data_IF_355067726605
#
_entry.id   IF_355067726605
#
_cell.length_a   1.000
_cell.length_b   1.000
_cell.length_c   1.000
_cell.angle_alpha   90.00
_cell.angle_beta   90.00
_cell.angle_gamma   90.00
#
_symmetry.space_group_name_H-M   'P 1'
#
loop_
_entity.id
_entity.type
_entity.pdbx_description
1 polymer ?
#
# COMPACT_ATOMS: atom_id res chain seq x y z
N UNK A 1 -6.89 3.24 -40.22
CA UNK A 1 -6.32 2.54 -39.52
C UNK A 1 -6.88 1.45 -38.74
N UNK A 2 -6.86 -0.35 -38.90
CA UNK A 2 -7.70 -0.93 -38.10
C UNK A 2 -7.18 -1.82 -37.44
N UNK A 3 -7.82 -2.01 -36.16
CA UNK A 3 -7.09 -2.62 -35.15
C UNK A 3 -7.70 -3.98 -35.12
N UNK A 4 -6.13 -5.28 -34.17
CA UNK A 4 -6.31 -6.11 -34.65
C UNK A 4 -7.59 -6.80 -33.23
N UNK A 5 -8.29 -7.82 -33.58
CA UNK A 5 -9.08 -8.31 -32.55
C UNK A 5 -8.46 -9.88 -32.61
N UNK A 6 -7.70 -9.53 -31.63
CA UNK A 6 -7.62 -11.24 -30.76
C UNK A 6 -8.84 -12.01 -30.27
N UNK A 7 -8.62 -13.05 -31.63
CA UNK A 7 -9.82 -14.27 -31.36
C UNK A 7 -9.72 -15.26 -30.34
N UNK A 8 -9.81 -15.70 -29.01
CA UNK A 8 -9.78 -16.18 -28.11
C UNK A 8 -11.00 -17.80 -28.15
N UNK A 9 -11.02 -18.76 -28.90
CA UNK A 9 -12.17 -19.56 -28.90
C UNK A 9 -11.31 -21.01 -28.24
N UNK A 10 -12.41 -21.32 -27.07
CA UNK A 10 -11.61 -22.23 -26.05
C UNK A 10 -13.59 -22.52 -25.78
N UNK A 11 -13.75 -24.05 -26.13
CA UNK A 11 -15.15 -24.59 -25.95
C UNK A 11 -14.60 -25.57 -24.88
N UNK A 12 -15.06 -25.69 -23.29
CA UNK A 12 -14.21 -26.81 -22.75
C UNK A 12 -16.03 -26.94 -21.45
N UNK A 13 -17.15 -28.36 -22.52
CA UNK A 13 -18.41 -28.49 -21.09
C UNK A 13 -17.56 -29.83 -20.79
N UNK A 14 -17.20 -29.28 -18.96
CA UNK A 14 -17.11 -30.61 -17.84
C UNK A 14 -18.20 -30.15 -17.28
N UNK A 15 -19.07 -30.60 -16.94
CA UNK A 15 -20.51 -29.95 -15.72
C UNK A 15 -21.23 -31.22 -16.07
N UNK A 16 -21.35 -32.55 -15.46
CA UNK A 16 -22.25 -33.04 -14.81
C UNK A 16 -21.81 -34.55 -14.20
N UNK A 17 -22.66 -34.94 -13.46
CA UNK A 17 -23.11 -34.39 -12.47
C UNK A 17 -22.37 -35.31 -11.03
N UNK A 18 -23.20 -35.04 -9.86
CA UNK A 18 -22.86 -35.98 -8.92
C UNK A 18 -24.41 -36.53 -8.24
N UNK A 19 -24.47 -37.60 -7.64
CA UNK A 19 -24.77 -38.02 -6.49
C UNK A 19 -24.43 -38.97 -5.49
N UNK A 20 -24.32 -38.67 -4.40
CA UNK A 20 -23.56 -40.09 -3.35
C UNK A 20 -23.40 -39.31 -1.98
N UNK A 21 -23.94 -39.46 -1.60
CA UNK A 21 -24.12 -39.75 0.15
C UNK A 21 -24.37 -41.57 0.38
N UNK A 22 -23.76 -41.82 1.47
CA UNK A 22 -24.41 -41.69 2.47
C UNK A 22 -23.31 -41.54 3.90
N UNK A 23 -23.70 -40.78 5.15
CA UNK A 23 -23.59 -42.13 6.07
C UNK A 23 -23.30 -40.43 7.52
N UNK A 24 -24.16 -40.66 8.23
CA UNK A 24 -24.38 -39.53 9.91
C UNK A 24 -23.13 -40.51 10.29
N UNK A 25 -21.90 -39.56 10.86
CA UNK A 25 -20.87 -39.75 12.00
C UNK A 25 -21.12 -39.17 13.38
N UNK A 26 -21.76 -39.93 14.07
CA UNK A 26 -22.33 -40.05 15.43
C UNK A 26 -21.15 -38.61 16.14
N UNK A 27 -21.63 -37.47 16.52
CA UNK A 27 -20.91 -36.70 16.82
C UNK A 27 -20.98 -36.86 18.72
N UNK A 28 -19.86 -37.14 19.42
CA UNK A 28 -19.60 -37.81 20.33
C UNK A 28 -20.04 -36.65 20.98
N UNK A 29 -21.31 -36.53 22.06
CA UNK A 29 -20.83 -35.42 23.26
C UNK A 29 -19.60 -35.39 24.04
N UNK A 30 -19.04 -34.25 23.50
CA UNK A 30 -18.47 -33.65 24.61
C UNK A 30 -18.52 -32.63 25.21
N UNK A 31 -18.81 -32.88 26.72
CA UNK A 31 -19.07 -32.41 27.75
C UNK A 31 -18.39 -30.68 27.69
N UNK A 32 -19.38 -29.81 27.70
CA UNK A 32 -18.93 -28.84 27.77
C UNK A 32 -18.28 -28.11 29.22
N UNK A 33 -16.94 -27.62 29.24
CA UNK A 33 -16.49 -27.10 30.17
C UNK A 33 -16.56 -25.94 30.50
N UNK A 34 -16.93 -25.06 31.50
CA UNK A 34 -17.28 -23.26 31.12
C UNK A 34 -16.54 -22.16 30.36
N UNK A 35 -17.13 -21.98 28.89
CA UNK A 35 -16.65 -21.35 28.19
C UNK A 35 -16.55 -20.04 28.53
N UNK A 36 -15.87 -19.47 29.58
CA UNK A 36 -15.67 -18.11 29.99
C UNK A 36 -14.41 -17.25 29.42
N UNK A 37 -13.39 -18.22 29.00
CA UNK A 37 -12.34 -17.84 28.61
C UNK A 37 -11.75 -17.18 27.12
N UNK A 38 -12.75 -17.97 26.53
CA UNK A 38 -12.78 -18.39 25.16
C UNK A 38 -13.61 -16.87 24.06
N UNK A 39 -14.59 -15.89 24.97
CA UNK A 39 -14.82 -15.18 24.65
C UNK A 39 -14.10 -13.71 24.49
N UNK A 40 -12.91 -13.41 25.26
CA UNK A 40 -11.95 -13.02 25.23
C UNK A 40 -10.98 -12.94 23.98
N UNK A 41 -10.89 -14.72 24.10
CA UNK A 41 -9.69 -14.99 22.88
C UNK A 41 -10.46 -14.66 21.75
N UNK A 42 -11.79 -15.11 21.74
CA UNK A 42 -12.47 -14.60 20.26
C UNK A 42 -12.58 -13.44 19.96
N UNK A 43 -12.83 -12.52 20.86
CA UNK A 43 -12.47 -11.21 20.65
C UNK A 43 -11.45 -10.58 20.47
N UNK A 44 -10.12 -10.81 21.06
CA UNK A 44 -8.63 -10.70 20.55
C UNK A 44 -8.57 -11.63 18.94
N UNK A 45 -9.17 -12.82 18.60
CA UNK A 45 -8.56 -13.31 17.35
C UNK A 45 -9.92 -12.30 16.28
N UNK A 46 -11.07 -12.01 16.57
CA UNK A 46 -11.98 -11.56 16.00
C UNK A 46 -11.06 -9.95 15.66
N UNK A 47 -10.23 -9.21 16.37
CA UNK A 47 -10.29 -8.19 16.32
C UNK A 47 -8.41 -8.16 14.96
N UNK A 48 -7.97 -9.31 15.44
CA UNK A 48 -6.86 -9.86 14.29
C UNK A 48 -7.14 -10.50 13.14
N UNK A 49 -8.51 -10.88 13.14
CA UNK A 49 -9.04 -11.79 12.07
C UNK A 49 -9.33 -10.78 10.77
N UNK A 50 -8.41 -10.74 9.18
CA UNK A 50 -8.74 -9.92 8.55
C UNK A 50 -10.55 -9.91 8.21
N UNK A 51 -10.84 -9.11 7.98
CA UNK A 51 -12.20 -9.05 7.40
C UNK A 51 -12.65 -9.37 6.47
N UNK A 52 -13.34 -11.09 7.20
CA UNK A 52 -13.35 -11.85 5.88
C UNK A 52 -14.61 -11.54 5.01
N UNK A 53 -14.67 -10.36 4.29
CA UNK A 53 -15.58 -10.08 3.02
C UNK A 53 -14.41 -10.70 2.10
N UNK A 54 -15.43 -11.73 1.02
CA UNK A 54 -14.91 -11.91 0.00
C UNK A 54 -14.08 -10.52 -0.68
N UNK A 55 -12.51 -10.74 -0.47
CA UNK A 55 -12.24 -9.84 -1.58
C UNK A 55 -12.45 -10.21 -2.66
N UNK A 56 -12.91 -9.92 -3.34
CA UNK A 56 -13.35 -9.58 -4.83
C UNK A 56 -11.98 -8.57 -5.37
N UNK A 57 -11.14 -9.20 -5.51
CA UNK A 57 -10.36 -8.39 -7.04
C UNK A 57 -11.53 -7.66 -7.83
N UNK A 58 -11.94 -7.40 -7.86
CA UNK A 58 -13.38 -7.05 -8.81
C UNK A 58 -12.44 -5.46 -9.08
N UNK A 59 -11.92 -5.43 -10.04
CA UNK A 59 -11.47 -4.52 -10.70
C UNK A 59 -11.90 -3.41 -10.39
N UNK A 60 -10.63 -2.17 -9.48
CA UNK A 60 -11.64 -0.83 -10.08
C UNK A 60 -11.20 0.24 -8.90
N UNK A 61 -11.37 -0.26 -7.49
CA UNK A 61 -11.52 1.46 -6.72
C UNK A 61 -10.86 0.37 -5.55
N UNK A 62 -9.77 -0.19 -5.24
CA UNK A 62 -9.67 -0.80 -3.98
C UNK A 62 -8.15 -0.54 -3.11
N UNK A 63 -7.61 0.39 -3.93
CA UNK A 63 -6.40 1.07 -3.84
C UNK A 63 -6.26 2.45 -3.26
N UNK A 64 -6.59 2.86 -1.90
CA UNK A 64 -7.17 4.56 -1.74
C UNK A 64 -6.34 5.50 -2.73
N UNK A 65 -7.10 6.35 -3.52
CA UNK A 65 -6.03 6.97 -4.44
C UNK A 65 -5.03 6.91 -4.88
N UNK A 66 -4.58 5.48 -5.01
CA UNK A 66 -3.22 5.02 -5.60
C UNK A 66 -2.71 5.41 -7.19
N UNK A 67 -2.43 6.74 -7.22
CA UNK A 67 -2.34 6.97 -8.78
C UNK A 67 -1.11 6.36 -9.22
N UNK A 68 -1.45 6.24 -10.58
CA UNK A 68 -0.09 5.36 -11.32
C UNK A 68 0.46 6.40 -12.43
N UNK A 69 1.43 7.18 -12.03
CA UNK A 69 2.32 8.17 -12.72
C UNK A 69 3.17 7.54 -14.05
N UNK A 70 3.09 7.71 -14.79
CA UNK A 70 4.08 7.37 -16.22
C UNK A 70 5.51 8.31 -15.97
N UNK A 71 6.36 7.83 -15.73
CA UNK A 71 6.99 8.97 -15.80
C UNK A 71 8.34 8.57 -17.30
N UNK A 72 8.25 9.80 -17.91
CA UNK A 72 9.32 9.81 -19.54
C UNK A 72 10.76 10.14 -19.11
N UNK A 73 11.98 9.59 -19.53
CA UNK A 73 12.97 9.63 -19.44
C UNK A 73 13.33 10.26 -21.49
N UNK A 74 14.26 11.06 -21.52
CA UNK A 74 15.12 11.02 -22.10
C UNK A 74 15.98 9.58 -22.47
N UNK A 75 16.43 9.05 -23.72
CA UNK A 75 17.25 8.07 -24.06
C UNK A 75 18.46 8.12 -23.83
N UNK A 76 19.16 8.82 -23.10
CA UNK A 76 20.62 8.73 -22.43
C UNK A 76 20.28 8.29 -20.85
N UNK A 77 19.35 9.40 -20.39
CA UNK A 77 19.09 8.57 -19.05
C UNK A 77 18.59 7.78 -18.11
N UNK A 78 17.86 7.02 -19.67
CA UNK A 78 16.67 5.72 -19.63
C UNK A 78 18.09 4.66 -19.39
N UNK A 79 18.93 4.91 -20.14
CA UNK A 79 20.29 4.59 -20.54
C UNK A 79 21.23 3.56 -19.28
N UNK A 80 21.52 4.99 -19.03
CA UNK A 80 21.64 4.54 -17.45
C UNK A 80 21.42 4.35 -16.54
N UNK A 81 19.94 4.73 -16.70
CA UNK A 81 18.96 4.22 -15.16
C UNK A 81 18.94 2.09 -15.59
N UNK A 82 19.04 1.48 -16.76
CA UNK A 82 19.04 0.38 -17.06
C UNK A 82 20.98 -0.25 -16.62
N UNK A 83 21.49 0.50 -17.14
CA UNK A 83 23.08 0.01 -16.59
C UNK A 83 23.00 -0.17 -14.78
N UNK A 84 22.69 1.09 -14.04
CA UNK A 84 22.69 0.73 -12.74
C UNK A 84 21.26 0.09 -12.17
N UNK A 85 20.44 0.06 -12.76
CA UNK A 85 19.42 -1.03 -12.22
C UNK A 85 20.03 -3.05 -12.18
N UNK A 86 20.80 -3.17 -13.70
CA UNK A 86 21.39 -3.97 -13.62
C UNK A 86 22.42 -4.43 -13.13
N UNK A 87 23.34 -3.71 -12.50
CA UNK A 87 24.73 -3.54 -11.33
C UNK A 87 23.74 -3.75 -10.30
N UNK A 88 22.80 -3.03 -9.83
CA UNK A 88 21.85 -3.35 -8.54
C UNK A 88 21.14 -4.77 -8.69
N UNK A 89 20.66 -5.59 -9.65
CA UNK A 89 19.95 -6.70 -9.97
C UNK A 89 18.64 -6.30 -9.55
N UNK A 90 18.15 -5.17 -9.97
CA UNK A 90 16.90 -4.41 -9.70
C UNK A 90 16.13 -4.52 -11.21
N UNK A 91 14.73 -4.42 -11.14
CA UNK A 91 14.02 -3.50 -12.92
C UNK A 91 15.02 -2.04 -12.71
N UNK A 92 14.86 -1.25 -13.72
CA UNK A 92 14.44 -0.11 -14.09
C UNK A 92 13.65 0.66 -13.65
N UNK A 93 12.39 0.18 -13.44
CA UNK A 93 10.78 0.88 -12.95
C UNK A 93 11.36 0.96 -11.43
N UNK A 94 11.26 -0.21 -11.28
CA UNK A 94 11.65 -0.29 -9.45
C UNK A 94 12.72 0.79 -8.78
N UNK A 95 13.68 0.45 -9.29
CA UNK A 95 14.75 1.46 -9.35
C UNK A 95 14.53 3.18 -9.31
N UNK A 96 13.83 3.37 -10.29
CA UNK A 96 12.73 4.94 -10.36
C UNK A 96 12.51 5.42 -9.58
N UNK A 97 11.62 4.34 -8.99
CA UNK A 97 9.97 4.58 -7.78
C UNK A 97 11.24 4.75 -6.93
N UNK A 98 12.01 3.95 -6.25
CA UNK A 98 13.13 4.04 -4.99
C UNK A 98 13.24 5.53 -4.92
N UNK A 99 14.02 6.10 -6.03
CA UNK A 99 14.80 6.75 -6.25
C UNK A 99 13.98 8.09 -5.91
N UNK A 100 12.62 7.97 -6.35
CA UNK A 100 11.45 9.32 -6.69
C UNK A 100 11.16 9.20 -5.00
N UNK A 101 11.15 8.30 -4.41
CA UNK A 101 10.29 8.11 -2.81
C UNK A 101 11.88 8.44 -2.15
N UNK A 102 12.72 7.96 -2.27
CA UNK A 102 13.78 9.14 -1.58
C UNK A 102 13.95 9.88 -1.51
N UNK A 103 13.95 11.00 -2.81
CA UNK A 103 13.89 12.11 -3.23
C UNK A 103 12.65 12.61 -1.71
N UNK A 104 11.65 12.55 -2.51
CA UNK A 104 10.45 13.18 -1.58
C UNK A 104 10.70 12.62 -0.05
N UNK A 105 11.44 12.10 0.21
CA UNK A 105 11.40 11.86 2.02
C UNK A 105 12.73 13.30 2.11
N UNK A 106 13.62 13.18 1.17
CA UNK A 106 14.98 14.29 1.75
C UNK A 106 14.16 15.46 1.63
N UNK A 107 12.74 15.88 0.48
CA UNK A 107 12.38 17.08 0.85
C UNK A 107 11.27 17.40 2.00
N UNK A 108 10.89 16.02 2.45
CA UNK A 108 9.88 16.49 3.31
C UNK A 108 10.49 16.65 4.76
N UNK A 109 11.59 15.84 4.92
CA UNK A 109 12.69 16.53 6.15
C UNK A 109 13.09 17.79 6.04
N UNK A 110 13.87 18.16 4.79
CA UNK A 110 14.14 19.59 4.57
C UNK A 110 12.59 20.60 4.89
N UNK A 111 12.42 20.70 4.55
CA UNK A 111 10.55 21.12 4.82
C UNK A 111 10.63 21.75 5.97
N UNK A 112 10.20 20.18 6.82
CA UNK A 112 10.38 20.04 8.21
C UNK A 112 11.09 21.12 9.17
N UNK A 113 12.47 20.68 8.70
CA UNK A 113 13.43 21.78 9.46
C UNK A 113 13.39 23.48 9.27
N UNK A 114 13.22 23.89 8.14
CA UNK A 114 12.75 24.79 7.57
C UNK A 114 11.60 25.54 8.62
N UNK A 115 10.43 25.10 8.48
CA UNK A 115 9.48 25.27 9.52
C UNK A 115 9.66 25.37 11.27
N UNK A 116 10.91 24.53 11.52
CA UNK A 116 11.10 24.73 12.93
C UNK A 116 12.12 26.05 13.11
N UNK A 117 13.14 26.52 12.15
CA UNK A 117 13.94 27.40 12.12
C UNK A 117 13.05 28.62 12.48
N UNK A 118 12.44 28.35 11.15
CA UNK A 118 11.17 30.09 11.22
C UNK A 118 10.36 29.95 12.58
N UNK A 119 10.09 28.99 13.13
CA UNK A 119 9.31 29.21 14.56
C UNK A 119 10.40 29.43 15.47
N UNK A 120 11.80 29.16 15.61
CA UNK A 120 13.22 29.91 16.71
C UNK A 120 13.49 31.04 15.87
N UNK A 121 13.00 31.53 14.68
CA UNK A 121 13.64 33.05 14.63
C UNK A 121 12.95 33.36 15.79
N UNK A 122 13.93 34.15 16.81
CA UNK A 122 13.31 35.10 17.60
C UNK A 122 13.54 36.32 16.94
N UNK A 123 12.37 36.52 17.66
CA UNK A 123 11.29 38.37 17.51
C UNK A 123 12.34 39.54 17.18
N UNK A 124 12.76 40.18 16.28
CA UNK A 124 13.58 41.37 16.26
C UNK A 124 12.92 42.69 17.48
N UNK A 125 13.32 42.13 18.77
CA UNK A 125 13.34 42.71 19.76
C UNK A 125 12.84 43.84 19.47
N UNK A 126 11.65 45.03 19.92
CA UNK A 126 11.25 46.39 19.58
C UNK A 126 12.17 46.78 19.84
N UNK A 127 13.42 47.41 19.70
CA UNK A 127 14.08 48.69 19.80
C UNK A 127 13.35 50.01 19.90
N UNK A 128 13.23 49.79 21.50
CA UNK A 128 12.51 51.25 22.42
C UNK A 128 13.64 52.18 21.73
N UNK A 129 12.83 53.24 20.98
CA UNK A 129 13.70 54.13 21.16
C UNK A 129 13.83 55.08 22.07
N UNK A 130 15.38 55.19 22.86
CA UNK A 130 15.48 56.03 23.67
C UNK A 130 14.73 56.63 24.52
N UNK A 131 13.75 56.75 25.38
CA UNK A 131 13.02 57.80 26.41
C UNK A 131 13.80 58.99 26.80
N UNK A 132 13.60 59.67 25.84
CA UNK A 132 14.12 61.05 25.78
C UNK A 132 14.42 61.60 27.17
N UNK A 133 16.07 62.47 27.48
CA UNK A 133 16.49 62.91 28.81
C UNK A 133 17.12 63.98 28.40
N UNK A 134 16.34 65.02 28.64
CA UNK A 134 16.81 66.57 29.17
C UNK A 134 18.44 66.93 29.01
#
# INVERSE_FOLDING_TARGET
>A
MPIPLFSTKAKNPKNAPKPGAPAAGRHRDIANPPTADDDELESYLAALAPETGPETTQSGRRFGEAQVLQLRFNLVALNELKQIAAERGTSPQALAQEWVLQRLSWESHAASQRRQQNRYAPDPSPTHPGMQQN
#
